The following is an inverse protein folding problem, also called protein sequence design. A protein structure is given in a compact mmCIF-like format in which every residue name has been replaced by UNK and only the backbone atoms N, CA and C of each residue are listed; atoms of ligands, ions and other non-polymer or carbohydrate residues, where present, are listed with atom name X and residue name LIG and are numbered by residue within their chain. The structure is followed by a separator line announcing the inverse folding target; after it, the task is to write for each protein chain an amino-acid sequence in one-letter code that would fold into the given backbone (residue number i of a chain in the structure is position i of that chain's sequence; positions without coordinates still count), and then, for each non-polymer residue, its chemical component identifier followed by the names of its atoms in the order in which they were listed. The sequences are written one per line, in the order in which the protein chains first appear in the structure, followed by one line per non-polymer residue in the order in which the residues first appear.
data_IF_730722261950
#
_entry.id   IF_730722261950
#
_cell.length_a   1.000
_cell.length_b   1.000
_cell.length_c   1.000
_cell.angle_alpha   90.00
_cell.angle_beta   90.00
_cell.angle_gamma   90.00
#
_symmetry.space_group_name_H-M   'P 1'
#
loop_
_entity.id
_entity.type
_entity.pdbx_description
1 polymer ?
#
# COMPACT_ATOMS: atom_id res chain seq x y z
N UNK A 1 -4.01 24.49 -16.26
CA UNK A 1 -3.28 24.43 -14.40
C UNK A 1 -2.22 23.24 -14.85
N UNK A 2 -2.31 22.50 -15.58
CA UNK A 2 -1.63 21.26 -15.78
C UNK A 2 0.07 21.87 -16.21
N UNK A 3 -0.06 22.56 -16.86
CA UNK A 3 2.18 23.46 -17.43
C UNK A 3 2.58 23.76 -15.89
N UNK A 4 2.18 23.69 -15.10
CA UNK A 4 2.35 24.14 -13.91
C UNK A 4 3.46 23.39 -13.28
N UNK A 5 2.72 22.07 -13.29
CA UNK A 5 3.21 20.70 -12.60
C UNK A 5 3.99 20.11 -12.81
N UNK A 6 4.71 20.27 -13.99
CA UNK A 6 5.62 19.12 -14.90
C UNK A 6 6.44 20.29 -15.32
N UNK A 7 7.93 20.15 -15.36
CA UNK A 7 9.05 20.72 -15.63
C UNK A 7 9.30 20.89 -17.17
N UNK A 8 10.87 21.28 -17.72
CA UNK A 8 11.09 20.66 -19.02
C UNK A 8 10.92 19.48 -20.24
N UNK A 9 11.75 18.28 -18.68
CA UNK A 9 11.48 17.05 -19.34
C UNK A 9 10.06 16.03 -19.03
N UNK A 10 8.74 17.12 -18.52
CA UNK A 10 8.00 16.36 -18.20
C UNK A 10 7.84 15.66 -16.94
N UNK A 11 8.94 15.68 -16.04
CA UNK A 11 8.64 15.72 -14.25
C UNK A 11 8.21 16.27 -13.73
N UNK A 12 7.21 15.49 -12.73
CA UNK A 12 7.11 16.29 -12.05
C UNK A 12 7.77 17.53 -11.06
N UNK A 13 7.63 18.77 -10.80
CA UNK A 13 8.33 19.48 -10.42
C UNK A 13 7.87 19.15 -8.50
N UNK A 14 8.89 18.35 -7.72
CA UNK A 14 8.91 18.68 -6.55
C UNK A 14 10.00 18.49 -6.14
N UNK A 15 10.14 19.28 -4.91
CA UNK A 15 11.64 19.27 -4.07
C UNK A 15 11.48 18.24 -2.59
N UNK A 16 12.69 17.26 -3.62
CA UNK A 16 12.25 15.74 -2.69
C UNK A 16 13.77 15.70 -1.65
N UNK A 17 14.11 16.91 -1.48
CA UNK A 17 15.32 17.50 -0.47
C UNK A 17 14.63 17.24 0.89
N UNK A 18 15.05 17.03 2.32
CA UNK A 18 15.00 17.00 3.52
C UNK A 18 14.65 18.56 3.48
N UNK A 19 13.67 18.90 4.76
CA UNK A 19 13.55 20.25 5.03
C UNK A 19 13.84 20.71 6.09
N UNK A 20 13.87 20.05 7.19
CA UNK A 20 14.44 19.74 8.39
C UNK A 20 15.04 19.94 8.99
N UNK A 21 16.19 20.07 10.39
CA UNK A 21 17.03 20.79 10.57
C UNK A 21 17.87 19.38 10.78
N UNK A 22 17.32 17.85 10.97
CA UNK A 22 17.93 16.76 11.47
C UNK A 22 19.33 16.61 11.04
N UNK A 23 20.01 15.97 11.88
CA UNK A 23 21.54 15.50 11.53
C UNK A 23 21.54 14.44 10.45
N UNK A 24 22.25 14.62 9.89
CA UNK A 24 22.72 13.74 8.69
C UNK A 24 22.82 12.28 8.44
N UNK A 25 23.09 12.13 10.05
CA UNK A 25 23.08 10.50 10.45
C UNK A 25 21.73 10.16 10.37
N UNK A 26 20.72 10.77 11.03
CA UNK A 26 19.73 10.20 11.22
C UNK A 26 18.60 10.04 10.24
N UNK A 27 17.93 9.02 10.06
CA UNK A 27 16.77 8.59 8.60
C UNK A 27 15.42 8.58 8.84
N UNK A 28 15.68 9.94 9.64
CA UNK A 28 14.09 10.40 10.06
C UNK A 28 14.00 11.41 10.99
N UNK A 29 12.49 11.85 11.02
CA UNK A 29 12.59 13.64 12.13
C UNK A 29 11.80 12.69 13.26
N UNK A 30 12.01 11.55 13.93
CA UNK A 30 11.21 10.89 15.15
C UNK A 30 12.27 11.07 16.02
N UNK A 31 12.02 11.58 17.17
CA UNK A 31 12.47 11.14 18.63
C UNK A 31 12.61 9.73 18.63
N UNK A 32 14.06 10.19 20.01
CA UNK A 32 14.53 8.85 19.93
C UNK A 32 13.67 7.69 21.07
N UNK A 33 13.31 8.65 21.45
CA UNK A 33 12.10 7.71 22.79
C UNK A 33 10.71 6.73 21.60
N UNK A 34 10.34 8.19 20.72
CA UNK A 34 9.21 7.48 19.65
C UNK A 34 10.01 6.48 18.76
N UNK A 35 11.50 6.51 18.29
CA UNK A 35 12.10 5.54 18.09
C UNK A 35 11.90 4.29 18.43
N UNK A 36 12.38 4.44 19.43
CA UNK A 36 12.56 2.77 20.55
C UNK A 36 11.69 2.38 20.51
N UNK A 37 9.98 3.07 20.89
CA UNK A 37 8.79 2.19 20.44
C UNK A 37 8.32 1.50 19.12
N UNK A 38 8.90 2.13 18.03
CA UNK A 38 8.58 1.69 16.64
C UNK A 38 9.12 0.62 16.52
N UNK A 39 10.38 -0.31 17.19
CA UNK A 39 10.83 -1.21 16.82
C UNK A 39 10.22 -2.60 17.39
N UNK A 40 9.23 -2.65 17.70
CA UNK A 40 8.10 -3.73 17.77
C UNK A 40 7.53 -4.17 16.39
N UNK A 41 7.85 -5.21 15.94
CA UNK A 41 7.76 -6.51 14.58
C UNK A 41 5.60 -6.70 14.57
N UNK A 42 5.43 -6.19 15.81
CA UNK A 42 3.44 -6.67 15.64
C UNK A 42 3.27 -5.14 15.90
N UNK A 43 2.25 -4.45 15.13
CA UNK A 43 1.77 -3.47 14.98
C UNK A 43 0.66 -3.71 14.39
N UNK A 44 -0.46 -2.67 15.41
CA UNK A 44 -1.52 -2.36 15.50
C UNK A 44 -2.07 -0.86 14.84
N UNK A 45 -2.97 -1.15 13.89
CA UNK A 45 -3.28 0.47 13.19
C UNK A 45 -5.12 0.32 13.49
N UNK A 46 -5.35 0.97 13.56
CA UNK A 46 -6.97 1.65 13.54
C UNK A 46 -7.85 2.70 12.71
N UNK A 47 -8.98 2.14 12.68
CA UNK A 47 -9.64 2.94 11.57
C UNK A 47 -9.60 4.10 12.40
N UNK A 48 -9.89 5.48 11.51
CA UNK A 48 -10.19 6.58 11.85
C UNK A 48 -11.85 6.55 11.45
N UNK A 49 -12.94 7.73 11.81
CA UNK A 49 -14.28 7.89 11.46
C UNK A 49 -13.92 8.69 9.52
N UNK A 50 -12.57 8.99 9.35
CA UNK A 50 -12.50 9.35 7.84
C UNK A 50 -12.07 8.12 7.14
N UNK A 51 -11.73 7.34 7.41
CA UNK A 51 -11.05 6.10 7.04
C UNK A 51 -11.83 5.13 6.82
N UNK A 52 -13.44 4.89 7.57
CA UNK A 52 -14.54 4.13 7.54
C UNK A 52 -15.07 4.78 6.41
N UNK A 53 -15.27 5.80 6.06
CA UNK A 53 -15.86 7.30 5.23
C UNK A 53 -15.52 6.50 3.33
N UNK A 54 -14.25 6.04 3.45
CA UNK A 54 -13.37 6.28 2.95
C UNK A 54 -13.55 4.87 1.84
N UNK A 55 -13.47 3.99 2.68
CA UNK A 55 -14.26 2.14 2.67
C UNK A 55 -15.40 1.92 1.73
N UNK A 56 -16.09 3.21 2.14
CA UNK A 56 -17.67 3.24 1.05
C UNK A 56 -16.85 3.50 -0.20
N UNK A 57 -15.94 3.91 -0.82
CA UNK A 57 -16.06 4.42 -2.18
C UNK A 57 -14.43 3.28 -2.31
N UNK A 58 -13.75 2.77 -1.29
CA UNK A 58 -12.73 1.95 -2.11
C UNK A 58 -12.78 0.77 -0.91
N UNK A 59 -13.36 -0.08 -1.08
CA UNK A 59 -12.63 -1.59 -0.17
C UNK A 59 -11.89 -1.58 0.88
N UNK A 60 -10.45 -1.84 -0.12
CA UNK A 60 -9.32 -2.02 0.46
C UNK A 60 -8.37 -1.05 0.99
N UNK A 61 -9.06 -0.28 1.48
CA UNK A 61 -8.32 1.24 2.34
C UNK A 61 -7.81 0.67 3.61
N UNK A 62 -6.64 0.78 3.53
CA UNK A 62 -5.69 0.65 4.60
C UNK A 62 -6.11 1.78 5.71
N UNK A 63 -6.11 1.77 7.36
CA UNK A 63 -6.24 3.19 8.09
C UNK A 63 -4.64 3.88 8.10
N UNK A 64 -5.11 4.85 7.65
CA UNK A 64 -4.38 6.33 7.71
C UNK A 64 -3.02 5.95 8.86
N UNK A 65 -3.67 5.40 10.44
CA UNK A 65 -2.15 5.26 10.81
C UNK A 65 -1.38 4.39 9.94
N UNK A 66 -1.25 3.42 9.35
CA UNK A 66 -0.26 2.90 8.94
C UNK A 66 0.70 2.86 7.66
N UNK A 67 0.29 4.03 7.44
CA UNK A 67 0.98 5.22 6.29
C UNK A 67 2.13 6.00 6.94
N UNK A 68 1.39 6.63 7.85
CA UNK A 68 1.45 7.47 9.06
C UNK A 68 3.26 7.19 10.06
N UNK A 69 3.06 5.86 10.28
CA UNK A 69 3.71 4.81 10.98
C UNK A 69 5.17 4.94 10.33
N UNK A 70 5.07 4.26 8.92
CA UNK A 70 6.31 4.10 8.08
C UNK A 70 6.39 5.59 7.47
N UNK A 71 5.76 6.17 6.91
CA UNK A 71 6.09 7.68 6.82
C UNK A 71 7.28 8.74 8.14
N UNK A 72 6.72 8.60 9.31
CA UNK A 72 7.27 9.51 10.33
C UNK A 72 8.77 8.42 10.73
N UNK A 73 8.51 7.26 10.54
CA UNK A 73 9.81 6.13 10.78
C UNK A 73 10.89 6.22 9.92
N UNK A 74 10.72 6.92 8.65
CA UNK A 74 11.69 5.83 7.50
C UNK A 74 12.39 7.32 6.34
N UNK A 75 11.14 8.35 6.95
CA UNK A 75 11.21 10.26 6.06
C UNK A 75 11.62 11.16 7.27
N UNK A 76 12.43 11.96 6.17
CA UNK A 76 12.55 13.61 6.80
C UNK A 76 11.31 14.38 6.21
N UNK A 77 11.08 15.24 7.20
CA UNK A 77 9.77 16.44 6.34
C UNK A 77 10.91 16.41 4.93
N UNK A 78 10.07 16.79 3.68
CA UNK A 78 9.86 17.17 2.90
C UNK A 78 10.77 16.31 1.72
N UNK A 79 10.93 15.06 2.21
CA UNK A 79 11.00 14.13 1.22
C UNK A 79 10.18 13.21 0.44
N UNK A 80 10.11 12.61 -0.58
CA UNK A 80 9.00 12.41 -1.15
C UNK A 80 8.76 10.35 -1.19
N UNK A 81 7.19 10.57 -0.84
CA UNK A 81 6.96 9.89 -0.78
C UNK A 81 6.04 8.81 -1.92
N UNK A 82 6.04 7.37 -2.32
CA UNK A 82 5.02 7.53 -3.68
C UNK A 82 4.35 6.04 -2.99
N UNK A 83 3.43 5.89 -3.66
CA UNK A 83 2.92 4.96 -3.59
C UNK A 83 1.80 4.37 -4.74
N UNK A 84 2.30 3.53 -5.70
CA UNK A 84 2.07 3.34 -6.77
C UNK A 84 0.49 2.77 -7.20
N UNK A 85 -0.19 2.41 -5.99
CA UNK A 85 -1.82 2.06 -6.12
C UNK A 85 -2.32 2.95 -5.21
N UNK A 86 -2.69 4.34 -5.25
CA UNK A 86 -2.49 4.92 -4.19
C UNK A 86 -4.24 4.94 -3.78
N UNK A 87 -4.98 4.29 -4.75
CA UNK A 87 -6.85 4.18 -4.46
C UNK A 87 -7.16 5.89 -4.24
N UNK A 88 -8.19 5.76 -2.95
CA UNK A 88 -8.73 7.06 -2.31
C UNK A 88 -7.68 8.11 -1.65
N UNK A 89 -6.62 7.95 -2.11
CA UNK A 89 -5.23 9.09 -1.21
C UNK A 89 -5.28 9.09 -0.14
N UNK A 90 -5.29 7.73 0.34
CA UNK A 90 -4.72 7.57 2.13
C UNK A 90 -3.15 8.10 2.10
N UNK A 91 -2.37 7.35 1.31
CA UNK A 91 -0.97 8.15 1.31
C UNK A 91 -0.88 9.19 1.13
N UNK A 92 -1.17 10.31 0.19
CA UNK A 92 -1.49 11.66 0.39
C UNK A 92 -1.63 12.32 1.61
N UNK A 93 -2.89 12.07 2.09
CA UNK A 93 -3.27 12.82 3.01
C UNK A 93 -2.24 12.47 4.25
N UNK A 94 -1.41 10.89 4.58
CA UNK A 94 -0.73 10.71 5.63
C UNK A 94 0.41 11.36 5.84
N UNK A 95 0.92 11.78 4.19
CA UNK A 95 2.19 12.43 4.06
C UNK A 95 2.40 14.19 4.02
N UNK A 96 0.88 14.85 3.76
CA UNK A 96 0.91 15.75 3.65
C UNK A 96 0.71 16.05 5.43
N UNK A 97 0.04 15.11 6.20
CA UNK A 97 -0.14 15.79 8.01
C UNK A 97 1.05 15.43 8.49
N UNK A 98 1.98 14.86 7.66
CA UNK A 98 3.65 14.66 8.55
C UNK A 98 4.41 16.01 7.57
N UNK A 99 3.91 16.60 6.48
CA UNK A 99 5.04 17.36 6.13
C UNK A 99 5.80 16.74 5.26
N UNK A 100 5.60 15.58 4.80
CA UNK A 100 6.43 15.26 3.50
C UNK A 100 5.57 15.99 1.91
N UNK A 101 6.30 15.25 0.73
CA UNK A 101 6.07 15.14 -0.03
C UNK A 101 5.41 13.63 -0.58
N UNK A 102 4.37 14.09 -1.72
CA UNK A 102 3.68 12.54 -1.98
C UNK A 102 3.24 12.84 -3.36
N UNK A 103 3.59 11.08 -4.47
CA UNK A 103 3.05 11.08 -5.36
C UNK A 103 2.30 9.53 -5.63
N UNK A 104 1.58 9.72 -5.81
CA UNK A 104 -0.04 8.42 -6.34
C UNK A 104 -0.15 8.12 -7.57
N UNK A 105 -0.47 6.86 -7.76
CA UNK A 105 -0.52 6.42 -8.98
C UNK A 105 -2.16 5.73 -8.62
N UNK A 106 -3.10 5.30 -9.53
CA UNK A 106 -4.45 4.36 -9.66
C UNK A 106 -4.45 4.51 -10.93
N UNK A 107 -5.13 3.39 -11.37
CA UNK A 107 -5.62 3.41 -13.00
C UNK A 107 -7.25 3.64 -13.13
N UNK A 108 -7.86 3.46 -12.00
CA UNK A 108 -8.88 4.21 -11.65
C UNK A 108 -9.51 5.47 -11.57
N UNK A 109 -10.29 6.27 -12.57
CA UNK A 109 -10.03 7.74 -12.48
C UNK A 109 -10.84 7.93 -11.41
N UNK A 110 -12.20 7.46 -10.93
CA UNK A 110 -13.05 7.90 -9.98
C UNK A 110 -12.15 7.70 -8.57
N UNK A 111 -11.38 6.69 -8.49
CA UNK A 111 -10.30 7.09 -7.07
C UNK A 111 -9.56 8.16 -7.36
N UNK A 112 -8.70 8.52 -8.32
CA UNK A 112 -7.96 9.69 -8.79
C UNK A 112 -9.04 11.03 -8.11
N UNK A 113 -9.93 10.84 -9.12
CA UNK A 113 -11.11 12.18 -8.92
C UNK A 113 -11.45 12.54 -7.61
N UNK A 114 -11.60 11.51 -6.35
CA UNK A 114 -12.01 11.12 -5.22
C UNK A 114 -10.55 11.82 -4.21
N UNK A 115 -9.39 11.15 -4.71
CA UNK A 115 -7.96 11.75 -3.28
C UNK A 115 -8.30 13.04 -3.96
N UNK A 116 -8.24 13.39 -5.44
CA UNK A 116 -8.15 14.95 -5.68
C UNK A 116 -8.95 16.03 -4.46
N UNK A 117 -10.43 15.35 -5.09
CA UNK A 117 -11.68 16.08 -4.15
C UNK A 117 -11.20 15.97 -2.62
N UNK A 118 -10.74 15.15 -2.26
CA UNK A 118 -10.20 15.08 -0.15
C UNK A 118 -8.87 16.17 -0.42
N UNK A 119 -7.95 16.37 -1.36
CA UNK A 119 -6.74 16.82 -0.94
C UNK A 119 -7.67 18.61 -1.13
N UNK A 120 -8.37 18.85 -2.18
CA UNK A 120 -8.73 20.35 -1.94
C UNK A 120 -10.00 20.64 -1.04
N UNK A 121 -10.27 19.44 -0.65
CA UNK A 121 -11.20 19.81 0.99
C UNK A 121 -10.36 20.35 2.12
N UNK A 122 -9.17 20.17 1.78
CA UNK A 122 -8.02 20.29 3.26
C UNK A 122 -7.65 22.18 3.24
N UNK A 123 -6.88 22.81 3.94
CA UNK A 123 -6.56 23.88 3.94
C UNK A 123 -5.03 23.71 3.06
N UNK A 124 -5.20 24.70 2.04
CA UNK A 124 -3.80 24.55 0.97
C UNK A 124 -2.55 24.75 2.51
N UNK A 125 -1.29 23.66 1.89
CA UNK A 125 -0.33 23.82 2.48
C UNK A 125 0.71 24.13 1.63
N UNK A 126 1.57 25.29 1.58
CA UNK A 126 2.45 25.95 0.61
C UNK A 126 4.28 24.81 0.92
N UNK A 127 3.80 24.41 1.57
CA UNK A 127 5.21 23.47 1.60
C UNK A 127 5.47 22.16 1.48
N UNK A 128 4.36 21.46 0.91
CA UNK A 128 4.56 20.30 0.82
C UNK A 128 3.49 20.22 -0.55
N UNK A 129 3.90 19.28 -1.48
CA UNK A 129 3.10 18.64 -2.63
C UNK A 129 3.19 17.58 -2.69
N UNK A 130 1.38 17.39 -3.04
CA UNK A 130 0.68 16.05 -2.98
C UNK A 130 -0.01 15.82 -4.38
N UNK A 131 0.37 14.62 -5.08
CA UNK A 131 -0.40 14.98 -6.33
C UNK A 131 -1.12 13.42 -6.63
N UNK A 132 -1.83 12.68 -7.28
CA UNK A 132 -2.73 11.92 -7.72
C UNK A 132 -2.65 12.06 -8.84
N UNK A 133 -1.89 10.39 -9.58
CA UNK A 133 -2.22 10.59 -11.16
C UNK A 133 -2.80 9.53 -11.45
N UNK A 134 -3.52 10.22 -12.18
CA UNK A 134 -4.48 8.70 -13.29
C UNK A 134 -3.62 7.95 -14.43
N UNK A 135 -2.67 7.34 -13.82
CA UNK A 135 -1.65 6.40 -14.93
C UNK A 135 -1.41 5.03 -14.63
N UNK A 136 -0.91 4.24 -15.30
CA UNK A 136 -0.28 2.63 -14.96
C UNK A 136 0.63 2.80 -14.29
N UNK A 137 0.92 2.17 -13.16
CA UNK A 137 2.26 2.16 -12.20
C UNK A 137 3.79 1.85 -12.99
N UNK A 138 3.04 0.78 -14.26
CA UNK A 138 4.23 1.38 -15.35
C UNK A 138 5.34 2.27 -15.72
N UNK A 139 4.36 3.36 -15.92
CA UNK A 139 4.78 4.54 -16.29
C UNK A 139 5.58 5.61 -15.27
N UNK A 140 5.29 5.59 -14.36
CA UNK A 140 5.60 6.04 -13.09
C UNK A 140 7.31 6.93 -13.42
N UNK A 141 7.97 5.89 -13.91
CA UNK A 141 9.59 6.41 -14.55
C UNK A 141 9.37 7.55 -14.94
N UNK A 142 7.98 7.79 -16.28
CA UNK A 142 8.04 8.91 -16.89
C UNK A 142 8.05 10.26 -16.00
N UNK A 143 6.85 10.51 -14.78
CA UNK A 143 6.79 11.35 -14.02
C UNK A 143 8.27 12.13 -12.66
N UNK A 144 9.00 10.47 -12.68
CA UNK A 144 9.89 11.11 -11.41
C UNK A 144 11.34 10.56 -11.90
N UNK A 145 12.06 11.30 -11.51
CA UNK A 145 13.31 11.38 -11.49
C UNK A 145 13.95 10.19 -10.60
N UNK A 146 15.43 9.35 -11.14
CA UNK A 146 16.29 8.51 -10.58
C UNK A 146 16.42 9.09 -9.25
N UNK A 147 16.61 8.50 -8.14
CA UNK A 147 17.02 8.51 -6.75
C UNK A 147 16.32 9.91 -6.20
N UNK A 148 15.23 9.99 -6.34
CA UNK A 148 14.24 11.10 -6.00
C UNK A 148 12.88 10.70 -4.63
N UNK A 149 12.90 9.29 -5.11
CA UNK A 149 11.70 8.97 -3.85
C UNK A 149 12.16 8.19 -2.59
N UNK A 150 12.15 8.57 -1.51
CA UNK A 150 13.08 8.24 -0.05
C UNK A 150 11.68 6.74 0.21
N UNK A 151 10.67 7.05 0.52
CA UNK A 151 9.83 5.72 0.51
C UNK A 151 8.94 5.54 -0.60
N UNK A 152 8.52 4.17 -0.81
CA UNK A 152 7.44 3.37 -1.51
C UNK A 152 6.66 2.77 -0.37
N UNK A 153 5.12 3.07 -0.43
CA UNK A 153 4.29 2.56 0.58
C UNK A 153 3.15 2.38 0.00
N UNK A 154 2.48 1.25 -0.15
CA UNK A 154 1.58 0.47 -1.23
C UNK A 154 0.72 -0.71 -0.11
N UNK A 155 -0.65 -0.91 -0.72
CA UNK A 155 -0.82 -1.87 -0.55
C UNK A 155 -1.54 -2.53 -2.17
N UNK A 156 -1.02 -3.36 -2.67
CA UNK A 156 -1.40 -3.54 -3.97
C UNK A 156 -2.52 -4.16 -4.27
N UNK A 157 -3.72 -4.55 -5.33
CA UNK A 157 -4.27 -5.14 -5.43
C UNK A 157 -4.17 -7.10 -5.65
N UNK A 158 -4.69 -7.67 -4.77
CA UNK A 158 -3.69 -9.06 -4.14
C UNK A 158 -4.47 -10.22 -5.34
N UNK A 159 -3.87 -10.32 -6.55
CA UNK A 159 -4.32 -11.19 -7.31
C UNK A 159 -5.91 -11.23 -7.84
N UNK A 160 -6.28 -12.21 -7.94
CA UNK A 160 -7.78 -12.43 -8.24
C UNK A 160 -8.86 -12.79 -6.85
N UNK A 161 -8.03 -11.70 -5.73
CA UNK A 161 -8.85 -11.94 -4.28
C UNK A 161 -10.33 -11.48 -4.09
N UNK A 162 -10.45 -10.56 -4.76
CA UNK A 162 -12.20 -9.72 -4.77
C UNK A 162 -13.19 -10.84 -5.89
N UNK A 163 -12.42 -11.59 -7.60
CA UNK A 163 -13.29 -11.99 -7.76
C UNK A 163 -13.91 -13.65 -7.39
N UNK A 164 -13.61 -13.98 -6.02
CA UNK A 164 -13.85 -15.11 -5.74
C UNK A 164 -15.30 -14.98 -4.93
N UNK A 165 -16.36 -15.29 -5.62
CA UNK A 165 -17.91 -15.30 -5.04
C UNK A 165 -17.78 -15.93 -4.01
N UNK A 166 -17.96 -15.20 -2.67
CA UNK A 166 -17.60 -15.60 -1.27
C UNK A 166 -19.03 -16.62 -0.76
N UNK A 167 -19.17 -17.96 -1.22
CA UNK A 167 -20.43 -18.56 -0.88
C UNK A 167 -20.62 -18.94 0.17
N UNK A 168 -20.43 -17.49 1.13
CA UNK A 168 -20.97 -18.11 2.43
C UNK A 168 -22.58 -18.43 2.98
N UNK A 169 -22.89 -19.67 2.50
CA UNK A 169 -24.20 -20.01 2.71
C UNK A 169 -24.23 -20.44 4.33
N UNK A 170 -24.23 -19.68 5.03
CA UNK A 170 -24.56 -19.53 5.98
C UNK A 170 -25.83 -20.44 6.11
N UNK A 171 -26.47 -21.22 6.93
CA UNK A 171 -27.82 -21.97 7.06
C UNK A 171 -28.83 -20.41 7.68
N UNK A 172 -27.92 -19.60 8.57
CA UNK A 172 -28.98 -18.68 8.87
C UNK A 172 -28.68 -17.60 7.98
N UNK A 173 -29.37 -17.20 7.16
CA UNK A 173 -29.50 -16.38 6.36
C UNK A 173 -30.04 -14.65 6.96
N UNK A 174 -29.94 -14.81 8.43
CA UNK A 174 -30.26 -13.59 8.60
C UNK A 174 -29.28 -12.65 9.16
N UNK A 175 -28.19 -13.10 9.73
CA UNK A 175 -26.83 -12.65 10.16
C UNK A 175 -25.91 -11.26 9.48
N UNK A 176 -25.75 -11.89 7.69
CA UNK A 176 -25.44 -10.46 7.26
C UNK A 176 -26.00 -10.27 6.12
N UNK A 177 -27.27 -9.14 5.97
CA UNK A 177 -26.87 -8.04 5.25
C UNK A 177 -25.89 -7.11 4.40
N UNK A 178 -24.84 -8.13 4.15
CA UNK A 178 -23.78 -7.41 3.93
C UNK A 178 -24.20 -7.15 2.20
N UNK A 179 -25.12 -5.89 1.85
CA UNK A 179 -25.30 -5.86 0.70
C UNK A 179 -24.34 -5.17 0.38
N UNK A 180 -23.13 -4.72 0.90
CA UNK A 180 -21.92 -4.16 0.70
C UNK A 180 -20.84 -4.46 -0.10
N UNK A 181 -20.42 -5.98 -0.08
CA UNK A 181 -19.90 -6.79 -0.60
C UNK A 181 -20.09 -7.41 -1.85
N UNK A 182 -21.47 -7.09 -2.39
CA UNK A 182 -22.32 -8.09 -3.84
C UNK A 182 -21.71 -7.28 -4.41
N UNK A 183 -21.55 -5.40 -4.46
CA UNK A 183 -21.14 -4.86 -5.17
C UNK A 183 -19.47 -4.88 -5.97
N UNK A 184 -19.03 -4.93 -5.37
CA UNK A 184 -17.73 -4.91 -5.18
C UNK A 184 -17.08 -6.08 -6.41
N UNK A 185 -17.14 -6.14 -7.15
CA UNK A 185 -16.08 -7.43 -7.83
C UNK A 185 -15.07 -7.56 -8.22
N UNK A 186 -14.74 -6.40 -8.05
CA UNK A 186 -13.30 -5.90 -8.79
C UNK A 186 -12.42 -4.51 -8.67
N UNK A 187 -11.08 -4.34 -8.38
CA UNK A 187 -10.90 -3.23 -8.29
C UNK A 187 -10.86 -2.14 -9.72
N UNK A 188 -10.70 -2.15 -10.50
CA UNK A 188 -11.13 -1.83 -11.84
C UNK A 188 -11.15 -3.14 -13.01
N UNK A 189 -12.46 -2.49 -14.05
CA UNK A 189 -12.70 -3.64 -15.37
C UNK A 189 -11.19 -3.31 -16.05
N UNK A 190 -10.15 -2.52 -15.93
CA UNK A 190 -9.27 -2.76 -16.69
C UNK A 190 -8.40 -3.68 -16.75
N UNK A 191 -7.78 -4.05 -17.93
CA UNK A 191 -7.51 -5.51 -18.16
C UNK A 191 -5.69 -5.69 -17.29
N UNK A 192 -4.95 -4.53 -17.29
CA UNK A 192 -4.17 -4.15 -16.68
C UNK A 192 -4.04 -4.13 -15.23
N UNK A 193 -4.95 -3.90 -14.58
CA UNK A 193 -5.56 -4.26 -13.22
C UNK A 193 -5.20 -5.83 -12.78
N UNK A 194 -4.14 -5.55 -11.56
CA UNK A 194 -3.47 -6.49 -10.68
C UNK A 194 -3.99 -7.90 -10.20
N UNK A 195 -5.58 -6.55 -9.63
CA UNK A 195 -6.46 -7.84 -9.22
C UNK A 195 -7.15 -8.63 -10.01
N UNK A 196 -7.23 -8.56 -11.58
CA UNK A 196 -7.68 -9.55 -12.43
C UNK A 196 -7.06 -11.11 -12.48
N UNK A 197 -5.57 -10.99 -11.95
CA UNK A 197 -4.52 -11.76 -12.71
C UNK A 197 -4.52 -12.96 -11.82
N UNK A 198 -3.84 -14.36 -11.97
CA UNK A 198 -3.52 -15.43 -11.03
C UNK A 198 -2.88 -15.29 -10.40
N UNK A 199 -2.27 -16.30 -8.92
CA UNK A 199 -1.18 -15.47 -8.32
C UNK A 199 0.30 -15.58 -9.09
N UNK A 200 0.72 -16.18 -9.76
CA UNK A 200 2.24 -16.26 -10.21
C UNK A 200 2.12 -15.25 -11.38
N UNK A 201 1.09 -14.94 -12.35
CA UNK A 201 1.29 -13.56 -13.27
C UNK A 201 1.22 -12.38 -12.43
N UNK A 202 -0.02 -12.06 -11.42
CA UNK A 202 0.33 -11.03 -10.29
C UNK A 202 1.58 -10.62 -9.98
N UNK A 203 2.85 -12.61 -9.60
CA UNK A 203 3.88 -11.92 -8.85
C UNK A 203 5.07 -11.58 -9.86
N UNK A 204 4.73 -12.01 -10.92
CA UNK A 204 5.53 -11.11 -12.53
C UNK A 204 4.94 -9.81 -12.54
N UNK A 205 3.67 -9.69 -12.57
CA UNK A 205 3.43 -8.36 -13.17
C UNK A 205 3.90 -7.07 -12.01
N UNK A 206 4.03 -7.46 -10.55
CA UNK A 206 4.13 -7.15 -9.88
C UNK A 206 5.62 -6.47 -9.91
N UNK A 207 6.48 -7.36 -10.22
CA UNK A 207 7.98 -7.54 -10.26
C UNK A 207 8.46 -6.52 -11.57
N UNK A 208 7.77 -6.45 -12.54
CA UNK A 208 7.93 -5.70 -13.81
C UNK A 208 7.23 -4.44 -13.35
N UNK A 209 6.93 -4.12 -12.36
CA UNK A 209 6.60 -2.61 -11.81
C UNK A 209 7.77 -2.56 -10.81
N UNK A 210 8.10 -2.96 -9.92
CA UNK A 210 9.20 -2.57 -9.03
C UNK A 210 10.46 -2.10 -9.83
N UNK A 211 10.79 -3.50 -10.55
CA UNK A 211 11.78 -2.74 -11.66
C UNK A 211 11.80 -1.51 -11.90
N UNK A 212 10.60 -1.03 -12.43
CA UNK A 212 10.50 0.34 -12.82
C UNK A 212 10.54 1.36 -11.56
N UNK A 213 10.63 0.71 -10.41
CA UNK A 213 10.57 1.84 -9.12
C UNK A 213 12.00 1.74 -8.78
N UNK A 214 12.63 0.66 -9.41
CA UNK A 214 14.07 0.40 -8.24
C UNK A 214 14.87 1.86 -8.55
N UNK A 215 15.05 2.26 -10.08
CA UNK A 215 16.04 3.50 -10.26
C UNK A 215 15.59 4.48 -9.40
N UNK A 216 14.15 4.88 -9.20
CA UNK A 216 13.85 6.09 -8.55
C UNK A 216 13.91 6.08 -7.18
N UNK A 217 13.80 4.59 -6.33
CA UNK A 217 14.13 4.76 -4.98
C UNK A 217 15.92 5.25 -4.65
N UNK A 218 16.05 5.77 -3.78
CA UNK A 218 17.43 7.07 -3.15
C UNK A 218 18.04 5.34 -2.46
N UNK A 219 19.23 5.19 -2.25
CA UNK A 219 20.21 4.05 -1.80
C UNK A 219 20.02 4.68 -0.49
N UNK A 220 19.47 3.63 0.41
CA UNK A 220 18.75 3.38 1.64
C UNK A 220 17.49 3.82 1.50
N UNK A 221 16.94 4.06 0.48
CA UNK A 221 15.34 4.12 0.60
C UNK A 221 14.66 2.73 0.69
N UNK A 222 13.31 2.86 1.47
CA UNK A 222 12.66 1.47 1.50
C UNK A 222 11.55 1.65 0.84
N UNK A 223 11.10 0.47 0.89
CA UNK A 223 9.70 -0.27 -0.03
C UNK A 223 8.68 -0.91 1.13
N UNK A 224 7.97 -0.44 1.48
CA UNK A 224 6.74 -1.34 2.31
C UNK A 224 5.44 -1.45 1.59
N UNK A 225 5.31 -2.91 1.24
CA UNK A 225 4.55 -3.81 0.87
C UNK A 225 3.32 -4.14 1.77
N UNK A 226 1.98 -4.02 1.87
CA UNK A 226 1.16 -4.62 2.52
C UNK A 226 0.59 -5.80 1.54
N UNK A 227 0.78 -7.02 2.14
CA UNK A 227 0.22 -8.11 1.50
C UNK A 227 -0.20 -9.40 2.43
N UNK A 228 -0.91 -9.81 1.79
CA UNK A 228 -1.61 -11.06 2.71
C UNK A 228 -1.87 -12.23 1.95
N UNK A 229 -1.44 -13.52 3.03
CA UNK A 229 -1.73 -14.83 2.21
C UNK A 229 -3.18 -15.12 1.86
N UNK A 230 -3.55 -15.71 0.58
CA UNK A 230 -3.94 -16.45 -0.37
C UNK A 230 -4.54 -17.66 0.28
N UNK A 231 -5.86 -18.32 -0.16
CA UNK A 231 -6.61 -19.41 0.09
C UNK A 231 -6.64 -20.01 -1.09
N UNK A 232 -6.17 -20.96 -1.64
CA UNK A 232 -6.42 -22.06 -3.32
C UNK A 232 -7.89 -22.78 -2.59
N UNK A 233 -8.94 -22.77 -3.25
CA UNK A 233 -10.13 -23.74 -3.20
C UNK A 233 -9.45 -24.86 -4.17
N UNK A 234 -9.12 -24.36 -5.21
CA UNK A 234 -8.79 -25.43 -6.57
C UNK A 234 -9.22 -26.42 -5.77
N UNK A 235 -8.10 -27.19 -5.02
CA UNK A 235 -7.56 -28.22 -4.14
C UNK A 235 -8.16 -28.58 -3.79
N UNK A 236 -8.67 -30.14 -3.66
CA UNK A 236 -9.53 -30.63 -2.85
C UNK A 236 -9.51 -30.05 -1.44
N UNK A 237 -8.77 -30.32 -0.58
CA UNK A 237 -8.67 -29.34 0.75
C UNK A 237 -8.53 -28.15 1.20
N UNK A 238 -8.32 -27.51 -0.23
CA UNK A 238 -7.78 -25.79 0.09
C UNK A 238 -6.11 -25.68 0.11
N UNK A 239 -5.65 -25.14 -0.44
CA UNK A 239 -4.04 -24.27 0.37
C UNK A 239 -4.09 -23.35 0.65
N UNK A 240 -2.94 -22.83 1.89
CA UNK A 240 -2.31 -21.93 1.83
C UNK A 240 -1.53 -21.12 0.47
N UNK A 241 -1.58 -20.53 0.19
CA UNK A 241 -0.67 -19.81 -1.10
C UNK A 241 -0.26 -18.16 -0.41
N UNK A 242 1.01 -18.82 0.09
CA UNK A 242 2.10 -18.15 0.75
C UNK A 242 2.39 -16.74 -0.51
N UNK A 243 1.64 -16.07 -0.64
CA UNK A 243 1.69 -14.75 -1.22
C UNK A 243 3.35 -13.85 -1.06
N UNK A 244 3.17 -13.85 0.46
CA UNK A 244 4.29 -12.96 1.38
C UNK A 244 5.78 -13.35 0.49
N UNK A 245 5.89 -15.05 0.25
CA UNK A 245 7.09 -15.85 0.00
C UNK A 245 7.44 -15.56 -1.45
N UNK A 246 6.72 -15.32 -2.06
CA UNK A 246 6.85 -15.13 -3.51
C UNK A 246 7.15 -13.46 -3.76
N UNK A 247 6.58 -12.87 -3.07
CA UNK A 247 6.60 -11.43 -3.02
C UNK A 247 8.65 -10.96 -2.74
N UNK A 248 8.37 -11.60 -1.65
CA UNK A 248 10.21 -11.63 -1.01
C UNK A 248 10.84 -12.13 -2.27
N UNK A 249 10.92 -13.11 -2.51
CA UNK A 249 11.64 -13.88 -3.77
C UNK A 249 11.64 -12.93 -4.95
N UNK A 250 10.87 -12.66 -5.40
CA UNK A 250 10.87 -11.46 -6.62
C UNK A 250 11.10 -10.53 -6.60
N UNK A 251 11.08 -9.78 -5.06
CA UNK A 251 11.86 -8.40 -4.43
C UNK A 251 13.58 -8.61 -4.64
N UNK A 252 13.84 -9.73 -4.17
CA UNK A 252 15.06 -9.81 -3.69
C UNK A 252 15.72 -10.28 -5.60
N UNK A 253 15.12 -10.28 -6.35
CA UNK A 253 15.94 -11.07 -7.97
C UNK A 253 15.94 -9.82 -8.55
N UNK A 254 14.77 -8.74 -8.20
CA UNK A 254 15.28 -7.02 -8.74
C UNK A 254 16.69 -6.46 -8.20
N UNK A 255 16.98 -7.03 -6.71
CA UNK A 255 18.37 -6.17 -5.84
C UNK A 255 17.81 -5.36 -4.83
N UNK A 256 16.02 -5.81 -4.61
CA UNK A 256 16.04 -5.18 -3.04
C UNK A 256 16.61 -6.05 -2.10
N UNK A 257 16.62 -5.84 -0.57
CA UNK A 257 17.33 -6.49 0.03
C UNK A 257 15.94 -6.19 1.25
N UNK A 258 15.53 -7.60 1.81
CA UNK A 258 14.40 -7.29 2.87
C UNK A 258 14.86 -7.21 4.42
N UNK A 259 14.38 -6.01 4.86
CA UNK A 259 15.35 -5.82 5.86
C UNK A 259 13.94 -6.12 7.47
N UNK A 260 12.55 -6.02 6.87
CA UNK A 260 12.14 -6.87 8.09
C UNK A 260 10.42 -7.28 7.66
N UNK A 261 9.99 -7.96 8.55
CA UNK A 261 8.71 -8.52 8.08
C UNK A 261 8.29 -8.38 9.67
N UNK A 262 6.80 -7.41 9.33
CA UNK A 262 6.14 -6.38 10.30
C UNK A 262 4.86 -7.12 9.91
N UNK A 263 4.01 -7.46 11.54
CA UNK A 263 3.11 -8.34 11.30
C UNK A 263 1.50 -7.28 11.53
N UNK A 264 0.90 -6.67 10.45
CA UNK A 264 0.04 -6.10 11.11
C UNK A 264 -1.44 -7.06 11.91
N UNK A 265 -1.64 -6.62 12.78
CA UNK A 265 -1.98 -7.45 13.48
C UNK A 265 -3.72 -7.18 13.46
N UNK A 266 -4.62 -7.46 12.89
CA UNK A 266 -5.46 -7.23 13.02
C UNK A 266 -7.11 -7.72 13.34
N UNK A 267 -6.62 -8.36 14.45
CA UNK A 267 -7.69 -9.33 15.76
C UNK A 267 -8.66 -7.86 15.92
N UNK A 268 -8.51 -6.82 15.82
CA UNK A 268 -9.62 -5.39 16.43
C UNK A 268 -10.19 -5.09 15.13
N UNK A 269 -9.65 -5.79 14.08
CA UNK A 269 -11.02 -5.11 12.85
C UNK A 269 -11.64 -6.29 11.88
N UNK A 270 -11.43 -7.27 12.86
CA UNK A 270 -11.84 -8.42 12.04
C UNK A 270 -13.51 -8.97 13.29
N UNK A 271 -14.25 -8.37 13.38
CA UNK A 271 -15.74 -8.68 13.60
C UNK A 271 -15.76 -10.48 13.31
N UNK A 272 -15.62 -11.12 14.09
CA UNK A 272 -15.84 -12.57 14.22
C UNK A 272 -15.24 -13.03 12.72
N UNK A 273 -13.84 -14.18 13.18
CA UNK A 273 -13.40 -15.07 12.93
C UNK A 273 -14.39 -16.32 12.25
N UNK A 274 -14.49 -16.51 11.48
CA UNK A 274 -15.61 -17.62 10.83
C UNK A 274 -15.04 -19.02 11.59
N UNK A 275 -15.91 -19.66 11.90
CA UNK A 275 -15.21 -20.99 11.97
C UNK A 275 -15.00 -21.87 10.84
N UNK A 276 -13.87 -22.22 10.27
CA UNK A 276 -13.07 -22.50 9.50
C UNK A 276 -13.02 -23.75 9.28
N UNK A 277 -14.02 -24.97 9.31
CA UNK A 277 -13.97 -26.30 9.14
C UNK A 277 -14.71 -26.57 10.62
N UNK A 278 -15.00 -27.76 10.68
CA UNK A 278 -15.77 -28.68 11.95
C UNK A 278 -14.84 -29.69 11.83
N UNK A 279 -15.03 -30.05 13.33
CA UNK A 279 -14.09 -31.02 14.14
C UNK A 279 -13.58 -32.73 13.53
N UNK A 280 -14.76 -32.40 12.36
CA UNK A 280 -14.39 -33.81 11.41
C UNK A 280 -13.73 -33.29 10.16
N UNK A 281 -13.53 -32.50 9.89
CA UNK A 281 -13.09 -31.93 8.81
C UNK A 281 -11.46 -31.09 9.14
N UNK A 282 -11.02 -30.78 8.28
CA UNK A 282 -9.22 -29.89 8.70
C UNK A 282 -9.68 -28.91 8.47
N UNK A 283 -8.98 -28.02 9.96
CA UNK A 283 -9.16 -27.08 10.66
C UNK A 283 -8.08 -25.97 9.58
N UNK A 284 -8.74 -24.80 9.30
CA UNK A 284 -8.04 -24.02 9.12
C UNK A 284 -8.04 -22.71 9.64
N UNK A 285 -7.00 -22.07 9.96
CA UNK A 285 -6.82 -21.28 11.08
C UNK A 285 -7.24 -19.76 9.94
N UNK A 286 -8.42 -18.45 10.40
CA UNK A 286 -8.74 -17.46 9.84
C UNK A 286 -7.15 -16.56 9.65
N UNK A 287 -6.89 -15.95 8.81
CA UNK A 287 -6.07 -14.62 8.23
C UNK A 287 -6.90 -13.46 9.11
N UNK A 288 -5.91 -13.40 10.41
CA UNK A 288 -6.34 -12.21 11.41
C UNK A 288 -5.11 -10.93 11.35
N UNK A 289 -4.16 -11.37 10.52
CA UNK A 289 -3.04 -10.22 10.20
C UNK A 289 -2.24 -10.07 8.86
N UNK A 290 -1.89 -9.46 8.02
CA UNK A 290 -0.94 -8.84 7.41
C UNK A 290 0.27 -8.92 6.99
N UNK A 291 1.04 -9.12 6.11
CA UNK A 291 2.56 -8.83 6.30
C UNK A 291 2.58 -7.78 5.57
N UNK A 292 3.30 -6.83 6.63
CA UNK A 292 4.21 -5.43 5.67
C UNK A 292 5.58 -5.68 6.07
N UNK A 293 5.92 -5.95 4.73
CA UNK A 293 7.63 -6.48 4.03
C UNK A 293 8.48 -4.84 3.30
N UNK A 294 8.42 -4.85 4.65
CA UNK A 294 10.26 -3.62 4.41
C UNK A 294 11.16 -4.52 3.66
N UNK A 295 11.21 -3.70 2.67
CA UNK A 295 12.63 -3.60 1.85
C UNK A 295 13.57 -2.54 1.68
N UNK A 296 14.74 -2.40 1.57
CA UNK A 296 15.34 -1.27 0.95
C UNK A 296 16.59 -1.62 -0.35
N UNK A 297 16.17 -0.06 -0.79
CA UNK A 297 17.71 -0.56 -1.63
C UNK A 297 19.35 -0.14 -1.63
N UNK A 298 19.37 -1.58 -1.37
CA UNK A 298 21.30 -1.61 -0.71
C UNK A 298 22.19 -0.23 -1.13
N UNK A 299 23.71 -0.04 -0.82
CA UNK A 299 24.53 1.41 -1.27
C UNK A 299 24.99 0.07 -2.63
N UNK A 300 25.17 0.83 -3.26
CA UNK A 300 26.12 0.44 -4.66
C UNK A 300 27.59 0.17 -3.99
N UNK A 301 27.84 -1.20 -4.53
CA UNK A 301 28.94 -1.86 -3.97
C UNK A 301 30.66 -0.58 -4.49
#
# INVERSE_FOLDING_TARGET
MEEKIFDENHKIKINYKKTCSCPSNHISCIDAKSWLKSQVAIQEFYYEKRDIRDKNIHPATFPIGLPKFFINLLTHEGELVLDPFGGVGTTLIAARDLKRNAVTFDLKKEYVDYANNRLRSLLPDENTTQIEINDNALNIGNYLYDDSVKLIITSPPYANLLNHKRKNKSKRGDLRKDQYYDKIQQYSDNKEDLGTLEVDDFIEKLGEIYEKLYPLLVEKGHSIIDITDLWDNKVKYGRRLPLHLKTINKMESIGYELRNIIIWDRRNLVNNVGIFGWPNNYITLGTTFEYLLDFWKPLKA
#
